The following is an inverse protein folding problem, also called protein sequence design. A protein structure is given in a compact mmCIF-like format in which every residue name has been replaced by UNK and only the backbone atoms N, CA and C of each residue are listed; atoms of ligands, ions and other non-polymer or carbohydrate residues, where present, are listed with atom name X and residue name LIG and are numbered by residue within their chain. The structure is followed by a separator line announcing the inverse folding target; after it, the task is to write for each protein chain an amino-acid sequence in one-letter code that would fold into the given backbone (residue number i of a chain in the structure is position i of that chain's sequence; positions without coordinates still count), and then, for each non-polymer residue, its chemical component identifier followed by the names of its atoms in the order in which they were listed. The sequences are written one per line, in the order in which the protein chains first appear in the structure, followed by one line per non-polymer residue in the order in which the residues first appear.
data_IF_814798548099
#
_entry.id   IF_814798548099
#
_cell.length_a   1.000
_cell.length_b   1.000
_cell.length_c   1.000
_cell.angle_alpha   90.00
_cell.angle_beta   90.00
_cell.angle_gamma   90.00
#
_symmetry.space_group_name_H-M   'P 1'
#
loop_
_entity.id
_entity.type
_entity.pdbx_description
1 polymer ?
#
# COMPACT_ATOMS: atom_id res chain seq x y z
N UNK A 1 -12.69 1.11 -5.50
CA UNK A 1 -12.74 -0.02 -4.86
C UNK A 1 -13.97 -0.39 -4.91
N UNK A 2 -14.42 -1.82 -5.20
CA UNK A 2 -15.56 -2.10 -5.52
C UNK A 2 -15.84 -3.28 -4.23
N UNK A 3 -16.84 -3.48 -3.54
CA UNK A 3 -17.11 -4.77 -2.47
C UNK A 3 -16.74 -5.61 -2.92
N UNK A 4 -16.19 -6.29 -4.03
CA UNK A 4 -15.68 -7.39 -4.51
C UNK A 4 -14.31 -7.58 -3.63
N UNK A 5 -13.46 -6.23 -3.59
CA UNK A 5 -12.36 -6.67 -3.53
C UNK A 5 -12.49 -7.03 -1.73
N UNK A 6 -13.28 -6.59 -1.27
CA UNK A 6 -13.04 -6.77 0.39
C UNK A 6 -13.94 -8.10 0.79
N UNK A 7 -14.07 -9.18 -0.10
CA UNK A 7 -14.72 -10.23 0.11
C UNK A 7 -13.63 -11.56 0.25
N UNK A 8 -12.26 -11.14 -0.30
CA UNK A 8 -11.28 -12.30 -0.14
C UNK A 8 -10.01 -11.56 0.38
N UNK A 9 -9.55 -12.36 1.71
CA UNK A 9 -8.03 -12.01 1.93
C UNK A 9 -7.35 -11.99 0.98
N UNK A 10 -6.37 -10.51 0.42
CA UNK A 10 -5.31 -10.50 -0.09
C UNK A 10 -4.37 -11.24 0.58
N UNK A 11 -2.91 -11.49 -0.01
CA UNK A 11 -1.51 -11.61 0.62
C UNK A 11 -1.44 -10.34 1.08
N UNK A 12 -0.74 -11.01 2.82
CA UNK A 12 -0.75 -9.85 3.44
C UNK A 12 0.58 -9.73 4.48
N UNK A 13 1.16 -8.94 4.81
CA UNK A 13 2.84 -9.16 5.09
C UNK A 13 3.05 -7.63 6.19
N UNK A 14 3.36 -8.27 7.75
CA UNK A 14 3.43 -6.92 8.33
C UNK A 14 4.25 -5.98 8.23
N UNK A 15 4.54 -5.25 8.89
CA UNK A 15 5.34 -3.90 8.26
C UNK A 15 7.25 -4.35 8.75
N UNK A 16 7.23 -4.91 9.55
CA UNK A 16 8.80 -5.52 9.25
C UNK A 16 9.05 -6.12 8.50
N UNK A 17 8.25 -7.28 7.81
CA UNK A 17 8.32 -8.06 6.17
C UNK A 17 8.87 -6.82 5.25
N UNK A 18 7.39 -5.52 5.25
CA UNK A 18 7.37 -4.75 4.49
C UNK A 18 8.54 -3.57 4.34
N UNK A 19 9.19 -3.66 5.49
CA UNK A 19 10.74 -3.15 5.23
C UNK A 19 11.56 -3.55 4.74
N UNK A 20 11.44 -5.21 4.96
CA UNK A 20 12.65 -5.80 4.24
C UNK A 20 12.69 -5.69 2.63
N UNK A 21 11.12 -5.93 2.56
CA UNK A 21 11.12 -5.73 1.06
C UNK A 21 11.20 -4.50 0.34
N UNK A 22 11.01 -3.43 0.84
CA UNK A 22 11.08 -2.18 0.56
C UNK A 22 12.72 -1.89 0.67
N UNK A 23 13.80 -2.71 1.35
CA UNK A 23 15.15 -2.65 0.87
C UNK A 23 15.20 -3.35 0.02
N UNK A 24 14.87 -4.23 -0.45
CA UNK A 24 14.91 -5.59 -1.71
C UNK A 24 14.43 -4.32 -2.88
N UNK A 25 13.42 -3.35 -3.38
CA UNK A 25 13.36 -2.84 -4.08
C UNK A 25 11.52 -2.96 -4.14
N UNK A 26 10.75 -2.68 -3.53
CA UNK A 26 9.29 -3.18 -3.13
C UNK A 26 9.05 -1.84 -3.55
N UNK A 27 8.03 -1.43 -3.78
CA UNK A 27 7.55 0.24 -3.52
C UNK A 27 6.35 0.05 -3.00
N UNK A 28 6.06 0.97 -2.38
CA UNK A 28 4.85 1.67 -1.46
C UNK A 28 3.70 2.18 -2.16
N UNK A 29 2.43 1.85 -2.23
CA UNK A 29 1.44 2.41 -2.52
C UNK A 29 0.54 3.21 -1.66
N UNK A 30 0.65 4.18 -1.15
CA UNK A 30 0.02 4.76 -0.25
C UNK A 30 -1.38 4.95 -0.82
N UNK A 31 -2.74 4.10 -0.60
CA UNK A 31 -4.32 4.66 -1.02
C UNK A 31 -5.12 5.70 0.32
N UNK A 32 -4.46 6.15 0.93
CA UNK A 32 -4.90 7.27 1.80
C UNK A 32 -5.08 8.47 1.21
N UNK A 33 -6.21 9.52 1.72
CA UNK A 33 -6.85 10.67 1.37
C UNK A 33 -5.19 11.49 1.32
N UNK A 34 -5.36 12.83 0.45
CA UNK A 34 -4.21 13.56 0.44
C UNK A 34 -4.26 14.29 1.43
N UNK A 35 -5.17 14.57 2.66
CA UNK A 35 -5.17 15.20 3.72
C UNK A 35 -3.98 14.69 4.49
N UNK A 36 -4.13 12.77 4.99
CA UNK A 36 -3.44 11.37 5.66
C UNK A 36 -2.10 12.09 5.10
N UNK A 37 -2.03 11.99 3.67
CA UNK A 37 -0.42 12.72 2.96
C UNK A 37 0.57 13.13 3.50
N UNK A 38 -0.35 14.36 3.72
CA UNK A 38 0.13 15.86 3.71
C UNK A 38 1.11 15.87 4.96
N UNK A 39 -0.15 14.66 5.65
CA UNK A 39 0.75 15.41 7.24
C UNK A 39 1.90 14.23 7.71
N UNK A 40 1.78 13.30 7.39
CA UNK A 40 3.08 12.20 7.73
C UNK A 40 2.60 11.27 6.19
N UNK A 41 3.90 10.64 5.51
CA UNK A 41 4.26 9.27 4.67
C UNK A 41 5.20 8.76 4.86
N UNK A 42 5.37 7.74 4.09
CA UNK A 42 6.93 6.70 4.10
C UNK A 42 7.28 7.81 2.51
N UNK A 43 9.02 8.34 2.84
CA UNK A 43 9.49 8.33 1.53
C UNK A 43 9.70 7.32 1.10
N UNK A 44 9.79 8.06 -0.20
CA UNK A 44 9.28 6.87 -1.38
C UNK A 44 8.53 6.14 -2.01
N UNK A 45 7.13 6.74 -0.98
CA UNK A 45 6.53 5.90 -1.48
C UNK A 45 5.37 6.41 -2.54
N UNK A 46 4.49 5.76 -3.48
CA UNK A 46 3.92 6.27 -4.52
C UNK A 46 2.28 6.75 -3.90
N UNK A 47 2.15 8.08 -3.79
CA UNK A 47 0.41 8.69 -3.09
C UNK A 47 -0.40 7.83 -4.22
N UNK A 48 -1.52 7.27 -4.67
CA UNK A 48 -2.42 6.98 -4.73
C UNK A 48 -3.83 7.05 -4.27
N UNK A 49 -4.66 7.90 -3.82
CA UNK A 49 -5.69 7.66 -3.32
C UNK A 49 -6.70 6.42 -4.02
N UNK A 50 -7.53 5.72 -2.87
CA UNK A 50 -8.02 4.87 -3.27
C UNK A 50 -9.19 4.81 -4.21
N UNK A 51 -9.70 6.29 -4.18
CA UNK A 51 -10.82 6.36 -5.54
C UNK A 51 -9.95 6.46 -6.96
N UNK A 52 -8.82 7.01 -6.88
CA UNK A 52 -8.03 7.05 -8.09
C UNK A 52 -7.26 5.56 -8.61
N UNK A 53 -7.40 4.72 -7.80
CA UNK A 53 -6.63 3.60 -8.53
C UNK A 53 -7.36 2.89 -9.34
N UNK A 54 -8.38 2.33 -9.40
CA UNK A 54 -8.85 2.10 -10.42
C UNK A 54 -8.76 2.65 -12.16
N UNK A 55 -8.99 3.56 -11.76
CA UNK A 55 -8.30 4.45 -13.54
C UNK A 55 -6.59 4.51 -13.72
N UNK A 56 -6.22 5.28 -12.30
CA UNK A 56 -4.67 5.43 -12.31
C UNK A 56 -3.56 3.90 -11.93
N UNK A 57 -3.64 3.37 -11.88
CA UNK A 57 -3.18 1.56 -11.39
C UNK A 57 -2.12 1.75 -12.43
N UNK A 58 -2.46 1.84 -13.72
CA UNK A 58 -1.82 1.51 -14.94
C UNK A 58 -0.29 2.52 -15.10
N UNK A 59 -0.05 3.32 -13.46
CA UNK A 59 0.55 4.44 -14.07
C UNK A 59 2.03 3.47 -13.04
N UNK A 60 1.39 2.44 -12.21
CA UNK A 60 2.25 2.09 -11.04
C UNK A 60 3.48 1.16 -11.88
N UNK A 61 4.69 0.72 -10.92
CA UNK A 61 5.53 0.20 -12.09
C UNK A 61 5.18 -1.26 -11.90
N UNK A 62 5.55 -2.20 -12.86
CA UNK A 62 4.89 -3.52 -13.29
C UNK A 62 5.67 -4.14 -13.38
N UNK A 63 7.21 -3.96 -13.00
CA UNK A 63 8.53 -5.09 -12.62
C UNK A 63 8.34 -5.10 -11.16
N UNK A 64 7.98 -4.65 -10.62
CA UNK A 64 8.27 -4.45 -9.05
C UNK A 64 7.40 -5.27 -8.13
N UNK A 65 7.61 -5.89 -6.62
CA UNK A 65 6.52 -5.87 -6.05
C UNK A 65 5.88 -4.58 -5.37
N UNK A 66 4.53 -4.66 -5.39
CA UNK A 66 4.02 -3.32 -4.75
C UNK A 66 3.11 -3.29 -3.09
N UNK A 67 3.55 -2.57 -2.35
CA UNK A 67 2.79 -2.94 -1.26
C UNK A 67 1.70 -2.17 -1.11
N UNK A 68 0.77 -2.41 -0.42
CA UNK A 68 -0.39 -1.22 -0.47
C UNK A 68 -0.69 -0.70 0.88
N UNK A 69 -0.80 0.53 1.02
CA UNK A 69 -0.70 1.02 2.89
C UNK A 69 -1.73 2.22 3.08
N UNK A 70 -2.33 1.86 4.02
CA UNK A 70 -3.01 2.79 4.63
C UNK A 70 -3.06 2.91 5.84
N UNK A 71 -4.05 4.04 6.84
CA UNK A 71 -3.16 3.73 8.34
C UNK A 71 -4.11 2.62 9.19
N UNK A 72 -5.03 1.90 8.75
CA UNK A 72 -5.39 1.01 9.31
C UNK A 72 -4.96 -0.36 8.78
N UNK A 73 -4.58 -0.82 7.41
CA UNK A 73 -4.45 -2.00 6.84
C UNK A 73 -6.23 -2.43 6.21
N UNK A 74 -7.13 -1.28 6.15
CA UNK A 74 -8.26 -2.16 5.77
C UNK A 74 -8.77 -1.36 4.61
N UNK A 75 -8.17 -0.13 4.10
CA UNK A 75 -8.36 0.40 2.76
C UNK A 75 -7.42 -0.91 1.61
N UNK A 76 -6.08 -0.09 2.22
CA UNK A 76 -5.29 -1.14 1.43
C UNK A 76 -5.47 -2.57 1.22
N UNK A 77 -6.25 -3.25 2.04
CA UNK A 77 -6.51 -4.67 1.59
C UNK A 77 -7.10 -4.84 0.76
N UNK A 78 -8.32 -3.66 0.47
CA UNK A 78 -8.91 -3.64 -0.83
C UNK A 78 -8.03 -3.35 -2.45
N UNK A 79 -7.53 -2.90 -1.77
CA UNK A 79 -6.21 -1.92 -2.53
C UNK A 79 -5.71 -3.04 -3.40
N UNK A 80 -4.87 -3.69 -3.10
CA UNK A 80 -4.25 -5.04 -3.22
C UNK A 80 -4.50 -5.91 -4.20
N UNK A 81 -5.91 -6.36 -3.22
CA UNK A 81 -6.77 -7.02 -4.43
C UNK A 81 -7.03 -6.79 -6.10
N UNK A 82 -7.44 -5.79 -6.02
CA UNK A 82 -7.73 -5.13 -6.80
C UNK A 82 -6.60 -4.50 -8.11
N UNK A 83 -5.28 -4.61 -7.38
CA UNK A 83 -3.81 -4.20 -8.09
C UNK A 83 -3.58 -5.73 -8.56
N UNK A 84 -4.02 -6.86 -7.75
CA UNK A 84 -3.63 -8.38 -8.44
C UNK A 84 -4.50 -8.91 -9.11
N UNK A 85 -5.47 -7.81 -9.44
CA UNK A 85 -6.47 -8.14 -10.26
C UNK A 85 -6.04 -7.41 -11.41
N UNK A 86 -5.70 -6.84 -11.50
CA UNK A 86 -5.03 -6.08 -12.88
C UNK A 86 -3.57 -6.51 -13.28
N UNK A 87 -2.83 -7.47 -12.53
CA UNK A 87 -2.12 -8.38 -13.15
C UNK A 87 -0.75 -7.34 -12.30
N UNK A 88 -0.52 -7.29 -11.38
CA UNK A 88 0.54 -6.69 -10.44
C UNK A 88 0.63 -7.49 -9.33
N UNK A 89 1.74 -7.61 -9.26
CA UNK A 89 2.74 -8.50 -7.75
C UNK A 89 1.86 -7.47 -6.75
N UNK A 90 1.53 -7.57 -6.00
CA UNK A 90 1.17 -6.76 -4.60
C UNK A 90 0.85 -7.89 -3.52
N UNK A 91 1.18 -6.75 -2.30
CA UNK A 91 0.70 -7.17 -1.18
C UNK A 91 0.10 -6.25 -0.29
N UNK A 92 -0.79 -6.51 1.01
CA UNK A 92 -1.49 -5.80 2.02
C UNK A 92 -0.20 -5.45 3.02
N UNK A 93 0.25 -4.43 3.43
CA UNK A 93 0.22 -4.46 4.68
C UNK A 93 -0.47 -4.30 5.92
N UNK A 94 -0.71 -5.17 6.94
CA UNK A 94 -1.47 -5.36 7.97
C UNK A 94 -0.60 -4.05 9.16
N UNK A 95 -1.27 -3.46 9.96
CA UNK A 95 -0.87 -2.66 10.60
C UNK A 95 -0.43 -1.77 10.76
N UNK A 96 -0.60 -1.01 9.43
CA UNK A 96 -0.47 0.42 8.89
C UNK A 96 0.07 1.53 9.37
N UNK A 97 -0.10 2.36 9.64
CA UNK A 97 1.19 3.58 10.21
C UNK A 97 1.80 3.20 11.57
N UNK A 98 0.75 2.99 12.04
CA UNK A 98 1.09 2.45 13.91
C UNK A 98 2.47 0.75 13.32
N UNK A 99 2.09 0.50 12.51
CA UNK A 99 3.24 -0.90 12.48
C UNK A 99 4.01 -0.35 11.72
N UNK A 100 4.42 0.48 10.80
CA UNK A 100 5.50 1.02 10.49
C UNK A 100 6.16 1.24 11.21
N UNK A 101 5.67 2.45 11.76
CA UNK A 101 6.77 3.11 12.91
C UNK A 101 7.40 2.26 13.98
N UNK A 102 6.45 1.39 14.57
CA UNK A 102 7.13 0.55 15.66
C UNK A 102 7.86 -0.41 15.12
N UNK A 103 7.82 -0.97 13.91
CA UNK A 103 8.81 -1.59 13.25
C UNK A 103 10.40 -0.53 12.64
N UNK A 104 10.28 0.43 12.95
CA UNK A 104 11.61 1.18 13.16
C UNK A 104 11.60 2.31 11.31
N UNK A 105 10.04 1.74 10.96
CA UNK A 105 9.87 2.58 9.53
C UNK A 105 9.89 4.18 9.25
N UNK A 106 10.64 4.71 8.11
CA UNK A 106 11.20 5.93 8.62
C UNK A 106 9.98 6.82 7.94
N UNK A 107 9.33 8.02 8.52
CA UNK A 107 8.44 9.07 7.95
C UNK A 107 8.68 10.42 7.69
N UNK A 108 8.12 10.86 7.11
CA UNK A 108 8.23 12.32 6.35
C UNK A 108 6.93 13.41 6.05
N UNK A 109 7.40 14.48 5.88
CA UNK A 109 6.07 15.32 5.94
C UNK A 109 6.21 15.77 4.41
#
# INVERSE_FOLDING_TARGET
VRVRHYLRRPPTVPAAEALRLVAEGAVVVDVRREFEWNRVHIPGAVHMPLEALPERCAELPDDRLLIAFCTGGIRSAGAANLLVENGFEAVNMSGGLIGWRAAGGDLTE
#
